data_IF_853873010627
#
_entry.id   IF_853873010627
#
_cell.length_a   1.000
_cell.length_b   1.000
_cell.length_c   1.000
_cell.angle_alpha   90.00
_cell.angle_beta   90.00
_cell.angle_gamma   90.00
#
_symmetry.space_group_name_H-M   'P 1'
#
loop_
_entity.id
_entity.type
_entity.pdbx_description
1 polymer ?
#
# COMPACT_ATOMS: atom_id res chain seq x y z
N UNK A 1 -20.40 -12.77 22.92
CA UNK A 1 -19.10 -12.74 22.18
C UNK A 1 -18.86 -11.75 22.59
N UNK A 2 -17.54 -11.96 23.02
CA UNK A 2 -16.66 -10.77 23.31
C UNK A 2 -16.27 -10.11 22.16
N UNK A 3 -16.06 -8.85 22.52
CA UNK A 3 -15.10 -7.29 21.06
C UNK A 3 -13.77 -8.28 21.20
N UNK A 4 -13.88 -8.67 19.64
CA UNK A 4 -12.15 -9.06 18.86
C UNK A 4 -11.68 -7.32 19.08
N UNK A 5 -10.30 -8.05 19.91
CA UNK A 5 -9.60 -6.68 20.26
C UNK A 5 -8.83 -6.51 18.64
N UNK A 6 -9.17 -5.58 18.08
CA UNK A 6 -8.63 -4.83 16.71
C UNK A 6 -7.66 -4.68 16.81
N UNK A 7 -6.51 -4.61 16.60
CA UNK A 7 -5.05 -4.04 16.56
C UNK A 7 -5.28 -2.55 16.38
N UNK A 8 -5.25 -1.74 17.22
CA UNK A 8 -5.37 -0.71 18.05
C UNK A 8 -4.71 0.57 16.76
N UNK A 9 -5.00 1.96 16.56
CA UNK A 9 -3.77 2.85 15.53
C UNK A 9 -2.55 2.95 16.60
N UNK A 10 -2.61 3.25 17.64
CA UNK A 10 -1.25 2.32 18.34
C UNK A 10 0.01 1.65 17.77
N UNK A 11 -0.99 0.45 18.01
CA UNK A 11 -0.34 -0.52 17.72
C UNK A 11 0.15 -0.48 16.26
N UNK A 12 -0.15 -0.40 15.69
CA UNK A 12 0.85 0.01 14.01
C UNK A 12 1.82 1.26 13.71
N UNK A 13 1.46 2.10 14.48
CA UNK A 13 2.42 3.40 14.98
C UNK A 13 3.40 2.22 15.46
N UNK A 14 3.69 1.78 16.71
CA UNK A 14 4.71 1.39 17.67
C UNK A 14 5.33 -0.34 16.49
N UNK A 15 4.54 -0.82 15.53
CA UNK A 15 4.86 -1.75 14.46
C UNK A 15 5.61 -0.98 13.73
N UNK A 16 5.35 -0.04 13.52
CA UNK A 16 5.75 1.17 11.76
C UNK A 16 7.40 1.13 12.36
N UNK A 17 7.05 1.97 13.06
CA UNK A 17 8.27 2.75 14.03
C UNK A 17 9.39 1.53 14.35
N UNK A 18 9.26 0.60 15.21
CA UNK A 18 10.04 -0.42 15.98
C UNK A 18 10.37 -1.53 15.13
N UNK A 19 9.47 -2.23 13.96
CA UNK A 19 9.71 -3.09 13.60
C UNK A 19 10.02 -2.84 12.24
N UNK A 20 9.43 -2.31 11.06
CA UNK A 20 9.52 -2.18 10.04
C UNK A 20 10.67 -1.10 9.78
N UNK A 21 10.81 0.16 10.64
CA UNK A 21 11.91 1.16 10.70
C UNK A 21 13.13 0.42 11.17
N UNK A 22 13.20 -0.59 11.67
CA UNK A 22 14.30 -1.72 12.53
C UNK A 22 15.69 -1.29 11.92
N UNK A 23 17.01 -1.25 12.34
CA UNK A 23 18.07 -1.80 11.48
C UNK A 23 18.36 -2.51 11.06
N UNK A 24 17.58 -4.13 11.98
CA UNK A 24 17.97 -5.32 11.46
C UNK A 24 17.83 -5.16 10.91
N UNK A 25 18.03 -5.95 9.46
CA UNK A 25 17.64 -6.73 8.37
C UNK A 25 16.61 -8.00 8.32
N UNK A 26 16.94 -8.69 9.40
CA UNK A 26 16.20 -10.22 10.21
C UNK A 26 15.06 -9.55 10.80
N UNK A 27 14.62 -8.35 11.54
CA UNK A 27 13.39 -8.13 11.63
C UNK A 27 12.82 -7.64 10.87
N UNK A 28 13.22 -6.47 10.10
CA UNK A 28 12.20 -5.80 8.85
C UNK A 28 11.74 -6.81 8.36
N UNK A 29 12.89 -7.83 7.27
CA UNK A 29 11.96 -8.86 6.64
C UNK A 29 11.25 -10.05 7.44
N UNK A 30 10.54 -10.26 8.48
CA UNK A 30 9.73 -10.73 9.38
C UNK A 30 8.57 -10.23 9.58
N UNK A 31 8.96 -8.97 9.84
CA UNK A 31 7.82 -8.07 9.95
C UNK A 31 6.87 -7.64 8.81
N UNK A 32 7.96 -7.21 7.56
CA UNK A 32 6.75 -7.08 6.13
C UNK A 32 6.24 -8.22 5.94
N UNK A 33 7.10 -9.63 6.33
CA UNK A 33 5.98 -10.40 5.99
C UNK A 33 4.45 -10.79 6.85
N UNK A 34 5.12 -10.61 8.05
CA UNK A 34 3.99 -10.74 8.50
C UNK A 34 3.13 -9.82 8.74
N UNK A 35 3.14 -8.76 8.22
CA UNK A 35 2.31 -7.40 7.66
C UNK A 35 1.45 -7.74 7.20
N UNK A 36 2.12 -8.31 6.19
CA UNK A 36 1.19 -9.35 4.62
C UNK A 36 0.38 -10.51 5.17
N UNK A 37 0.55 -10.95 6.17
CA UNK A 37 0.17 -12.06 6.94
C UNK A 37 -1.33 -11.67 7.42
N UNK A 38 -1.20 -10.63 8.44
CA UNK A 38 -2.20 -10.37 9.18
C UNK A 38 -3.15 -9.32 8.27
N UNK A 39 -2.94 -8.43 6.95
CA UNK A 39 -3.99 -7.90 6.24
C UNK A 39 -4.68 -8.85 5.05
N UNK A 40 -3.57 -10.13 5.09
CA UNK A 40 -4.81 -10.68 4.23
C UNK A 40 -5.66 -11.63 4.74
N UNK A 41 -5.55 -12.03 6.08
CA UNK A 41 -5.86 -12.69 6.87
C UNK A 41 -7.50 -11.87 6.97
N UNK A 42 -8.83 -12.67 6.42
CA UNK A 42 -10.25 -12.32 6.42
C UNK A 42 -11.10 -11.74 7.68
N UNK A 43 -10.35 -12.26 8.76
CA UNK A 43 -10.67 -11.82 10.05
C UNK A 43 -10.54 -10.78 10.42
N UNK A 44 -9.72 -10.27 9.88
CA UNK A 44 -8.85 -9.21 10.63
C UNK A 44 -9.19 -8.42 8.96
N UNK A 45 -10.36 -7.59 8.17
CA UNK A 45 -10.43 -6.84 6.92
C UNK A 45 -10.92 -5.67 7.38
N UNK A 46 -11.37 -5.95 8.62
CA UNK A 46 -11.71 -3.60 8.97
C UNK A 46 -10.38 -3.39 9.16
N UNK A 47 -9.46 -3.99 9.66
CA UNK A 47 -7.94 -3.63 9.75
C UNK A 47 -7.30 -3.20 8.53
N UNK A 48 -7.63 -3.99 7.81
CA UNK A 48 -6.70 -4.62 6.54
C UNK A 48 -7.49 -2.98 5.16
N UNK A 49 -8.70 -2.52 5.71
CA UNK A 49 -9.26 -1.53 4.87
C UNK A 49 -8.46 -0.24 5.60
N UNK A 50 -8.58 -0.11 7.22
CA UNK A 50 -8.02 1.06 7.57
C UNK A 50 -6.54 1.36 7.57
N UNK A 51 -5.78 0.33 7.24
CA UNK A 51 -4.25 0.18 7.31
C UNK A 51 -3.90 0.72 5.57
N UNK A 52 -4.63 -0.29 4.75
CA UNK A 52 -4.53 0.42 2.84
C UNK A 52 -5.04 1.69 2.59
N UNK A 53 -5.78 2.27 4.10
CA UNK A 53 -6.50 3.72 3.83
C UNK A 53 -5.37 4.96 4.50
N UNK A 54 -3.81 4.58 4.78
CA UNK A 54 -3.40 5.67 5.72
C UNK A 54 -1.77 5.84 4.49
N UNK A 55 -1.84 7.00 4.40
CA UNK A 55 -0.78 7.62 3.40
C UNK A 55 0.76 7.34 3.89
N UNK A 56 0.54 7.49 5.14
CA UNK A 56 1.97 7.32 6.09
C UNK A 56 1.99 5.55 5.83
N UNK A 57 1.30 4.97 6.15
CA UNK A 57 1.44 3.57 6.12
C UNK A 57 1.75 3.02 4.58
N UNK A 58 1.00 3.72 3.45
CA UNK A 58 1.86 3.68 2.18
C UNK A 58 2.89 4.13 1.92
N UNK A 59 3.64 5.23 2.41
CA UNK A 59 4.97 6.13 2.12
C UNK A 59 5.88 4.89 3.07
N UNK A 60 6.01 4.11 4.27
CA UNK A 60 6.61 3.32 4.65
C UNK A 60 6.87 1.74 3.58
N UNK A 61 6.40 1.54 2.96
CA UNK A 61 6.35 0.85 1.68
C UNK A 61 6.76 1.21 0.64
N UNK A 62 6.82 1.83 0.63
CA UNK A 62 7.67 3.10 -0.96
C UNK A 62 8.80 2.90 -0.58
N UNK A 63 9.24 3.50 0.92
CA UNK A 63 10.47 3.27 1.24
C UNK A 63 11.28 2.18 1.05
N UNK A 64 10.66 1.21 1.55
CA UNK A 64 10.91 -0.67 1.60
C UNK A 64 11.59 -1.23 -0.30
N UNK A 65 10.49 -0.65 -1.06
CA UNK A 65 11.44 -0.83 -2.11
C UNK A 65 12.33 -0.42 -2.67
N UNK A 66 12.86 0.39 -1.70
CA UNK A 66 14.32 1.20 -2.00
C UNK A 66 15.43 0.21 -1.48
N UNK A 67 14.97 -1.00 -0.25
CA UNK A 67 15.82 -1.87 -0.14
C UNK A 67 16.58 -2.54 -1.10
N UNK A 68 18.02 -3.08 -1.00
CA UNK A 68 18.83 -3.86 -1.80
C UNK A 68 18.27 -5.30 -2.19
N UNK A 69 17.60 -5.55 -0.71
CA UNK A 69 17.39 -7.21 -0.47
C UNK A 69 16.16 -7.15 -1.52
N UNK A 70 15.81 -7.97 -2.31
CA UNK A 70 14.81 -8.01 -3.20
C UNK A 70 13.36 -9.32 -2.08
N UNK A 71 14.02 -9.73 -0.98
CA UNK A 71 12.93 -10.39 -0.58
C UNK A 71 12.02 -9.60 -0.02
N UNK A 72 13.04 -8.67 0.50
CA UNK A 72 12.03 -7.22 1.68
C UNK A 72 11.62 -6.62 0.23
N UNK A 73 11.53 -6.68 -0.40
CA UNK A 73 10.91 -5.54 -1.72
C UNK A 73 9.76 -6.49 -2.09
N UNK A 74 10.04 -8.21 -2.33
CA UNK A 74 8.81 -8.85 -2.69
C UNK A 74 7.76 -9.18 -1.47
N UNK A 75 8.66 -9.24 -0.29
CA UNK A 75 7.49 -9.27 1.04
C UNK A 75 6.49 -7.59 1.05
N UNK A 76 7.34 -6.38 0.59
CA UNK A 76 6.73 -5.35 0.57
C UNK A 76 5.58 -4.89 -0.69
N UNK A 77 5.91 -5.56 -1.80
CA UNK A 77 5.07 -5.87 -2.97
C UNK A 77 3.45 -6.03 -2.77
N UNK A 78 3.63 -7.60 -1.82
CA UNK A 78 2.06 -8.49 -1.53
C UNK A 78 1.61 -7.30 -0.89
N UNK A 79 1.99 -6.13 0.72
CA UNK A 79 1.44 -5.63 0.71
C UNK A 79 0.85 -4.26 0.01
N UNK A 80 1.65 -3.09 -0.86
CA UNK A 80 1.32 -2.44 -1.41
C UNK A 80 1.03 -2.88 -2.81
N UNK A 81 -0.13 -4.39 -3.09
CA UNK A 81 -0.76 -4.56 -4.10
C UNK A 81 -2.12 -4.10 -3.58
N UNK A 82 -2.76 -4.07 -1.98
CA UNK A 82 -3.54 -4.17 -1.29
C UNK A 82 -4.05 -2.35 -1.16
N UNK A 83 -2.99 -1.41 -1.61
CA UNK A 83 -3.32 -0.38 -1.29
C UNK A 83 -3.79 0.22 -2.71
N UNK A 84 -3.34 -0.31 -3.70
CA UNK A 84 -3.43 -0.50 -5.27
C UNK A 84 -4.95 -1.18 -6.03
N UNK A 85 -5.27 -1.83 -5.08
CA UNK A 85 -6.54 -2.71 -5.21
C UNK A 85 -7.78 -2.32 -4.50
N UNK A 86 -7.43 -1.04 -3.22
CA UNK A 86 -8.37 -0.66 -2.50
C UNK A 86 -9.43 -0.14 -3.27
N UNK A 87 -10.45 -0.40 -3.45
CA UNK A 87 -11.63 0.45 -4.42
C UNK A 87 -12.13 1.50 -4.00
N UNK A 88 -11.63 1.73 -2.80
CA UNK A 88 -12.09 3.49 -1.97
C UNK A 88 -10.88 4.15 -1.61
N UNK A 89 -9.93 3.98 -2.35
CA UNK A 89 -8.60 5.17 -2.62
C UNK A 89 -8.50 6.00 -2.25
N UNK A 90 -8.17 6.57 -0.74
CA UNK A 90 -8.01 7.65 -0.26
C UNK A 90 -7.45 9.40 -1.56
N UNK A 91 -8.28 10.30 -1.83
CA UNK A 91 -7.53 10.84 -2.89
C UNK A 91 -5.83 11.19 -2.35
N UNK A 92 -5.05 11.30 -1.25
CA UNK A 92 -4.11 11.50 -1.25
C UNK A 92 -3.58 10.39 -1.75
N UNK A 93 -3.75 9.00 -1.54
CA UNK A 93 -3.14 7.68 -1.84
C UNK A 93 -3.39 7.66 -3.72
N UNK A 94 -4.11 8.01 -4.05
CA UNK A 94 -4.26 8.32 -5.56
C UNK A 94 -3.22 9.42 -6.24
N UNK A 95 -3.13 10.67 -5.13
CA UNK A 95 -2.32 11.73 -5.92
C UNK A 95 -1.18 11.04 -5.88
N UNK A 96 -0.53 10.54 -4.74
CA UNK A 96 1.36 9.67 -4.66
C UNK A 96 1.08 8.95 -5.81
N UNK A 97 0.21 7.85 -6.44
CA UNK A 97 0.70 7.23 -6.85
C UNK A 97 0.92 7.47 -8.43
N UNK A 98 -0.01 8.48 -8.31
CA UNK A 98 -0.31 9.26 -9.64
C UNK A 98 1.06 9.85 -10.39
N UNK A 99 1.58 11.20 -9.05
CA UNK A 99 2.77 11.67 -8.46
C UNK A 99 4.11 10.79 -9.36
N UNK A 100 4.18 9.33 -8.79
CA UNK A 100 5.40 8.44 -8.87
C UNK A 100 4.84 7.41 -10.10
N UNK A 101 3.80 7.26 -11.14
CA UNK A 101 3.83 6.52 -11.96
C UNK A 101 4.67 6.26 -12.39
N UNK A 102 5.49 7.13 -13.46
CA UNK A 102 6.83 6.60 -14.06
C UNK A 102 7.85 5.61 -13.42
N UNK A 103 7.88 6.22 -12.38
CA UNK A 103 8.82 5.61 -11.19
C UNK A 103 8.47 4.23 -10.88
N UNK A 104 7.08 4.13 -10.60
CA UNK A 104 6.18 2.81 -10.22
C UNK A 104 6.03 1.91 -11.32
N UNK A 105 6.08 2.17 -12.21
CA UNK A 105 5.88 1.43 -13.85
C UNK A 105 7.00 0.92 -14.17
N UNK A 106 8.25 1.96 -14.07
CA UNK A 106 9.30 0.89 -14.68
C UNK A 106 10.40 0.49 -13.30
N UNK A 107 10.12 0.60 -12.10
CA UNK A 107 10.42 -0.15 -11.06
C UNK A 107 9.24 -1.53 -11.35
N UNK A 108 8.66 -1.75 -11.19
CA UNK A 108 7.42 -3.02 -11.53
C UNK A 108 7.45 -3.57 -12.70
N UNK A 109 8.32 -3.13 -13.93
CA UNK A 109 8.57 -3.97 -15.29
C UNK A 109 9.84 -4.48 -15.13
N UNK A 110 10.77 -4.17 -14.60
CA UNK A 110 11.97 -5.14 -13.73
C UNK A 110 11.84 -5.39 -12.79
N UNK A 111 10.88 -5.51 -12.18
CA UNK A 111 11.12 -6.68 -10.92
C UNK A 111 9.81 -8.05 -11.07
N UNK A 112 11.22 -8.69 -10.88
CA UNK A 112 11.34 -9.81 -11.07
C UNK A 112 11.92 -10.87 -9.72
N UNK A 113 11.17 -11.37 -9.48
CA UNK A 113 12.04 -12.23 -8.23
C UNK A 113 12.36 -13.55 -8.04
N UNK A 114 10.98 -14.65 -8.70
CA UNK A 114 11.35 -16.03 -9.05
C UNK A 114 10.64 -16.63 -10.37
N UNK A 115 11.80 -17.67 -11.27
CA UNK A 115 10.80 -18.03 -12.16
C UNK A 115 9.55 -19.41 -11.80
N UNK A 116 9.08 -18.57 -12.51
CA UNK A 116 7.77 -20.09 -12.60
C UNK A 116 6.54 -18.94 -10.98
N UNK A 117 6.86 -17.91 -10.71
CA UNK A 117 5.61 -17.95 -9.73
C UNK A 117 4.68 -16.48 -10.53
N UNK A 118 3.85 -18.01 -11.07
CA UNK A 118 2.18 -17.21 -11.83
C UNK A 118 1.81 -16.59 -11.30
N UNK A 119 1.45 -16.52 -10.22
CA UNK A 119 0.59 -16.01 -8.93
C UNK A 119 0.95 -14.63 -9.26
N UNK A 120 2.34 -14.58 -8.67
CA UNK A 120 3.31 -13.20 -8.75
C UNK A 120 3.05 -12.42 -9.97
N UNK A 121 3.41 -12.80 -11.05
CA UNK A 121 3.17 -11.79 -12.60
C UNK A 121 1.99 -11.41 -12.74
N UNK A 122 0.81 -12.51 -12.20
CA UNK A 122 -0.67 -12.16 -12.25
C UNK A 122 -0.56 -10.69 -11.40
N UNK A 123 -0.39 -10.89 -10.17
CA UNK A 123 -0.54 -9.46 -9.35
C UNK A 123 -0.14 -8.41 -9.96
N UNK A 124 1.14 -8.37 -10.01
CA UNK A 124 2.16 -7.66 -10.35
C UNK A 124 1.73 -6.95 -12.00
N UNK A 125 1.03 -7.73 -12.89
CA UNK A 125 0.34 -7.31 -14.18
C UNK A 125 -1.29 -6.50 -14.11
N UNK A 126 -1.48 -6.81 -12.56
CA UNK A 126 -2.63 -5.95 -12.41
C UNK A 126 -2.43 -5.33 -11.53
N UNK A 127 -1.53 -4.32 -10.60
CA UNK A 127 -0.87 -3.44 -10.17
C UNK A 127 -0.75 -2.63 -10.97
N UNK A 128 0.25 -2.91 -12.01
CA UNK A 128 0.60 -2.17 -13.37
C UNK A 128 -0.61 -1.15 -13.99
N UNK A 129 -1.10 -2.53 -14.47
CA UNK A 129 -2.40 -1.80 -15.03
C UNK A 129 -3.40 -0.78 -14.18
N UNK A 130 -3.72 -0.92 -12.85
CA UNK A 130 -4.23 -0.15 -12.05
C UNK A 130 -3.70 1.20 -12.22
N UNK A 131 -2.13 0.99 -12.27
CA UNK A 131 -1.26 2.33 -11.67
C UNK A 131 -0.68 3.36 -12.98
N UNK A 132 -1.30 2.02 -13.96
CA UNK A 132 -1.63 3.17 -15.37
C UNK A 132 -2.55 3.79 -15.91
N UNK A 133 -3.95 3.74 -15.74
CA UNK A 133 -5.21 4.29 -15.47
C UNK A 133 -5.82 5.31 -14.49
N UNK A 134 -5.12 5.14 -13.51
CA UNK A 134 -5.45 5.67 -12.54
C UNK A 134 -5.59 7.76 -13.12
N UNK A 135 -6.44 7.95 -12.45
CA UNK A 135 -6.63 9.70 -12.54
C UNK A 135 -6.76 10.65 -11.51
N UNK A 136 -6.41 11.48 -11.55
CA UNK A 136 -6.63 12.34 -10.61
C UNK A 136 -8.18 13.13 -10.58
N UNK A 137 -9.38 12.06 -10.06
CA UNK A 137 -10.48 13.10 -10.41
C UNK A 137 -11.07 13.79 -9.36
N UNK A 138 -10.62 15.38 -10.25
CA UNK A 138 -10.68 16.95 -9.68
C UNK A 138 -11.97 17.10 -9.29
N UNK A 139 -12.85 16.34 -9.18
CA UNK A 139 -14.70 16.32 -8.95
C UNK A 139 -14.84 16.72 -7.24
N UNK A 140 -13.68 17.04 -6.45
CA UNK A 140 -14.16 17.53 -5.27
C UNK A 140 -13.66 18.85 -5.04
N UNK A 141 -13.21 19.73 -5.97
CA UNK A 141 -12.90 21.21 -5.89
C UNK A 141 -13.59 21.94 -6.79
N UNK A 142 -14.50 21.28 -7.57
CA UNK A 142 -15.58 22.09 -8.90
C UNK A 142 -17.26 22.34 -7.62
N UNK A 143 -17.53 21.26 -6.69
CA UNK A 143 -18.72 21.77 -6.11
C UNK A 143 -18.43 22.88 -5.09
N UNK A 144 -17.31 23.24 -4.91
CA UNK A 144 -16.81 24.77 -3.92
C UNK A 144 -16.69 26.16 -5.07
N UNK A 145 -16.86 25.91 -5.81
CA UNK A 145 -16.89 27.23 -6.81
C UNK A 145 -18.11 27.73 -7.74
N UNK A 146 -19.11 27.01 -7.08
CA UNK A 146 -20.76 26.80 -7.82
C UNK A 146 -21.68 27.54 -6.37
N UNK A 147 -20.48 27.95 -5.08
CA UNK A 147 -21.55 28.15 -4.33
C UNK A 147 -21.45 29.89 -4.47
N UNK A 148 -20.33 30.45 -4.68
CA UNK A 148 -20.23 31.69 -5.01
C UNK A 148 -20.48 32.50 -5.91
N UNK A 149 -22.02 31.96 -6.98
CA UNK A 149 -22.82 32.70 -7.46
C UNK A 149 -24.06 32.98 -7.61
N UNK A 150 -24.51 32.66 -6.32
CA UNK A 150 -26.10 33.45 -6.05
C UNK A 150 -25.76 33.96 -4.24
N UNK A 151 -25.62 35.37 -4.80
CA UNK A 151 -25.61 36.25 -3.61
C UNK A 151 -25.79 38.00 -4.44
#
# INVERSE_FOLDING_TARGET
MSPRNFPSFQFFQEYNSQLLGSPSYITRRHAVKLLGDMLLDRSNSAVMVRYVSSLDNMRILMNLFRESKKTIQLESFHVFKLFVANQNKPPEIISVLVKNRSKLLGFLGDFSIVKGDEQFDADKAQVIKEIATLEINDRACKDADDCEVLS
#
